data_IF_306561849225
#
_entry.id   IF_306561849225
#
_cell.length_a   1.000
_cell.length_b   1.000
_cell.length_c   1.000
_cell.angle_alpha   90.00
_cell.angle_beta   90.00
_cell.angle_gamma   90.00
#
_symmetry.space_group_name_H-M   'P 1'
#
loop_
_entity.id
_entity.type
_entity.pdbx_description
1 polymer ?
#
# COMPACT_ATOMS: atom_id res chain seq x y z
N UNK A 1 19.30 -25.79 -40.13
CA UNK A 1 19.56 -25.39 -39.01
C UNK A 1 17.89 -25.59 -38.08
N UNK A 2 17.75 -26.27 -36.85
CA UNK A 2 17.14 -26.80 -36.19
C UNK A 2 15.88 -26.17 -35.23
N UNK A 3 14.55 -25.46 -35.35
CA UNK A 3 14.29 -24.58 -34.46
C UNK A 3 14.35 -24.99 -33.14
N UNK A 4 14.56 -26.47 -33.06
CA UNK A 4 15.20 -26.86 -31.44
C UNK A 4 16.45 -26.10 -30.59
N UNK A 5 17.52 -26.18 -31.57
CA UNK A 5 18.82 -25.34 -30.59
C UNK A 5 18.80 -23.71 -30.45
N UNK A 6 17.25 -23.21 -31.06
CA UNK A 6 16.88 -21.84 -30.64
C UNK A 6 16.66 -22.05 -29.35
N UNK A 7 15.32 -22.91 -28.91
CA UNK A 7 14.91 -23.25 -28.13
C UNK A 7 16.18 -23.39 -27.02
N UNK A 8 16.81 -24.36 -27.15
CA UNK A 8 17.78 -24.77 -26.33
C UNK A 8 18.79 -23.44 -25.58
N UNK A 9 19.00 -22.62 -26.52
CA UNK A 9 19.73 -21.55 -26.41
C UNK A 9 19.05 -20.59 -25.58
N UNK A 10 17.62 -20.45 -25.99
CA UNK A 10 16.76 -18.94 -25.36
C UNK A 10 16.48 -19.61 -24.35
N UNK A 11 16.57 -21.19 -23.42
CA UNK A 11 16.65 -21.42 -22.36
C UNK A 11 17.90 -21.47 -21.21
N UNK A 12 18.91 -20.99 -21.99
CA UNK A 12 20.02 -20.70 -21.08
C UNK A 12 20.88 -22.21 -20.86
N UNK A 13 20.40 -23.24 -21.23
CA UNK A 13 20.52 -24.97 -20.81
C UNK A 13 21.74 -25.30 -21.67
N UNK A 14 22.49 -24.16 -22.84
CA UNK A 14 23.70 -24.62 -23.11
C UNK A 14 24.90 -23.72 -22.63
N UNK A 15 24.84 -22.90 -21.37
CA UNK A 15 25.98 -22.05 -20.91
C UNK A 15 26.26 -22.90 -19.61
N UNK A 16 27.19 -22.96 -19.95
CA UNK A 16 28.80 -23.83 -19.09
C UNK A 16 28.50 -22.79 -17.72
N UNK A 17 28.27 -23.58 -16.97
CA UNK A 17 28.51 -22.85 -15.42
C UNK A 17 29.47 -21.92 -15.23
N UNK A 18 29.03 -20.54 -15.25
CA UNK A 18 30.03 -19.71 -14.56
C UNK A 18 29.89 -19.30 -13.42
N UNK A 19 31.09 -19.54 -12.68
CA UNK A 19 30.91 -19.44 -11.33
C UNK A 19 30.96 -18.12 -10.86
N UNK A 20 29.68 -17.85 -10.68
CA UNK A 20 29.93 -16.11 -9.91
C UNK A 20 30.52 -15.74 -8.52
N UNK A 21 31.68 -15.14 -9.23
CA UNK A 21 32.19 -14.57 -7.99
C UNK A 21 31.53 -13.12 -7.45
N UNK A 22 31.22 -12.82 -6.29
CA UNK A 22 30.41 -12.09 -5.44
C UNK A 22 31.07 -10.71 -4.94
N UNK A 23 31.48 -9.72 -5.87
CA UNK A 23 32.35 -8.62 -5.67
C UNK A 23 31.81 -7.83 -4.28
N UNK A 24 32.99 -8.01 -3.28
CA UNK A 24 32.41 -7.49 -1.68
C UNK A 24 31.41 -6.10 -2.02
N UNK A 25 30.69 -6.01 -0.86
CA UNK A 25 29.52 -5.33 -1.11
C UNK A 25 30.25 -3.74 -1.03
N UNK A 26 30.16 -2.98 -2.09
CA UNK A 26 30.68 -1.13 -2.31
C UNK A 26 29.31 -0.91 -1.89
N UNK A 27 29.19 0.08 -0.87
CA UNK A 27 28.28 0.55 -0.20
C UNK A 27 27.46 1.17 -1.10
N UNK A 28 26.04 1.33 -1.56
CA UNK A 28 25.47 1.65 -2.66
C UNK A 28 25.05 2.52 -1.91
N UNK A 29 25.46 4.20 -1.90
CA UNK A 29 25.05 5.60 -1.81
C UNK A 29 23.85 5.35 -2.90
N UNK A 30 22.65 5.50 -2.64
CA UNK A 30 21.37 5.51 -3.18
C UNK A 30 21.34 7.19 -4.10
N UNK A 31 21.33 6.62 -5.10
CA UNK A 31 21.10 7.98 -6.13
C UNK A 31 19.66 8.82 -5.57
N UNK A 32 19.47 10.13 -4.83
CA UNK A 32 18.09 10.67 -5.06
C UNK A 32 18.03 10.92 -6.34
N UNK A 33 16.55 10.51 -6.72
CA UNK A 33 15.86 10.84 -7.38
C UNK A 33 14.82 11.74 -7.26
N UNK A 34 16.09 13.20 -8.18
CA UNK A 34 15.10 14.15 -8.57
C UNK A 34 14.00 14.18 -9.61
N UNK A 35 12.70 14.04 -9.16
CA UNK A 35 11.50 13.54 -10.14
C UNK A 35 11.20 14.81 -11.35
N UNK A 36 12.02 14.61 -11.77
CA UNK A 36 11.62 15.78 -13.17
C UNK A 36 10.46 14.68 -13.96
N UNK A 37 8.91 15.67 -13.69
CA UNK A 37 8.32 15.19 -14.40
C UNK A 37 7.96 15.77 -15.03
N UNK A 38 8.93 16.76 -16.11
CA UNK A 38 8.43 17.23 -17.80
C UNK A 38 8.16 16.40 -18.92
N UNK A 39 7.20 15.22 -18.08
CA UNK A 39 6.87 14.42 -19.42
C UNK A 39 5.40 15.06 -19.92
N UNK A 40 5.52 15.97 -21.05
CA UNK A 40 4.52 16.18 -21.89
C UNK A 40 3.29 15.32 -22.31
N UNK A 41 2.41 14.38 -21.50
CA UNK A 41 1.54 13.64 -21.46
C UNK A 41 0.64 14.16 -21.98
N UNK A 42 -0.22 14.00 -23.41
CA UNK A 42 -0.96 14.40 -24.33
C UNK A 42 -2.51 14.24 -23.26
N UNK A 43 -2.89 15.02 -23.19
CA UNK A 43 -4.34 15.06 -21.72
C UNK A 43 -5.26 14.84 -22.71
N UNK A 44 -5.27 12.99 -22.45
CA UNK A 44 -6.79 12.51 -22.95
C UNK A 44 -7.88 13.53 -22.14
N UNK A 45 -9.03 14.00 -23.19
CA UNK A 45 -10.21 14.39 -22.34
C UNK A 45 -10.63 13.67 -20.96
N UNK A 46 -10.22 13.50 -19.90
CA UNK A 46 -10.64 13.47 -18.50
C UNK A 46 -11.60 13.72 -18.55
N UNK A 47 -12.75 13.07 -18.26
CA UNK A 47 -14.37 13.57 -17.64
C UNK A 47 -14.57 13.16 -16.11
N UNK A 48 -13.48 13.75 -15.53
CA UNK A 48 -13.61 13.78 -13.98
C UNK A 48 -14.24 15.05 -13.49
N UNK A 49 -15.12 15.40 -13.71
CA UNK A 49 -16.07 16.18 -13.12
C UNK A 49 -15.83 16.26 -11.13
N UNK A 50 -14.74 17.21 -10.97
CA UNK A 50 -14.38 17.32 -9.66
C UNK A 50 -15.60 17.69 -8.74
N UNK A 51 -16.08 16.98 -7.69
CA UNK A 51 -17.45 17.15 -7.29
C UNK A 51 -16.79 18.17 -6.23
N UNK A 52 -17.22 19.62 -6.18
CA UNK A 52 -17.10 20.80 -5.21
C UNK A 52 -17.82 20.24 -4.28
N UNK A 53 -17.45 20.16 -2.49
CA UNK A 53 -18.15 20.27 -1.15
C UNK A 53 -17.63 19.03 -0.75
N UNK A 54 -17.47 18.04 -1.41
CA UNK A 54 -17.65 16.62 -1.08
C UNK A 54 -16.31 16.00 -0.81
N UNK A 55 -15.29 16.60 0.11
CA UNK A 55 -14.17 15.87 0.75
C UNK A 55 -14.31 15.09 1.97
N UNK A 56 -14.46 14.10 1.76
CA UNK A 56 -14.82 13.04 2.95
C UNK A 56 -13.38 12.48 3.48
N UNK A 57 -13.44 12.79 4.54
CA UNK A 57 -11.94 12.54 5.77
C UNK A 57 -12.18 11.13 6.00
N UNK A 58 -10.71 10.27 5.68
CA UNK A 58 -11.16 8.93 5.67
C UNK A 58 -10.15 8.97 7.41
N UNK A 59 -10.30 8.33 8.74
CA UNK A 59 -9.23 7.99 9.37
C UNK A 59 -9.48 6.32 9.71
N UNK A 60 -7.56 6.49 9.86
CA UNK A 60 -7.49 4.70 9.83
C UNK A 60 -7.30 4.97 11.38
N UNK A 61 -7.57 4.03 12.14
CA UNK A 61 -6.82 3.63 13.75
C UNK A 61 -6.68 2.56 14.08
N UNK A 62 -5.74 2.27 15.21
CA UNK A 62 -5.18 0.75 15.51
C UNK A 62 -5.15 0.71 16.77
N UNK A 63 -6.24 0.68 17.57
CA UNK A 63 -6.17 0.68 18.71
C UNK A 63 -5.55 -0.95 19.58
N UNK A 64 -4.71 -0.22 20.50
CA UNK A 64 -4.68 -1.31 21.32
C UNK A 64 -5.36 -1.41 22.63
N UNK A 65 -5.81 -0.85 23.18
CA UNK A 65 -6.74 -1.23 24.42
C UNK A 65 -8.04 0.01 24.28
N UNK A 66 -9.42 -0.86 25.16
CA UNK A 66 -10.27 -0.30 24.95
C UNK A 66 -10.57 1.41 24.91
N UNK A 67 -9.66 1.83 26.10
CA UNK A 67 -9.84 3.15 26.22
C UNK A 67 -9.21 4.63 24.94
N UNK A 68 -9.42 3.96 23.74
CA UNK A 68 -8.79 4.74 22.97
C UNK A 68 -10.50 4.85 21.69
N UNK A 69 -11.25 4.02 21.86
CA UNK A 69 -12.51 3.94 21.23
C UNK A 69 -13.25 5.03 20.99
N UNK A 70 -13.45 5.68 22.46
CA UNK A 70 -14.28 6.74 22.70
C UNK A 70 -13.75 7.58 21.60
N UNK A 71 -12.24 8.04 20.93
CA UNK A 71 -11.75 9.02 20.23
C UNK A 71 -12.29 8.39 18.59
N UNK A 72 -12.64 7.52 17.83
CA UNK A 72 -13.05 6.70 16.95
C UNK A 72 -14.57 7.45 16.97
N UNK A 73 -15.32 7.37 18.00
CA UNK A 73 -16.53 7.44 17.75
C UNK A 73 -16.89 9.11 18.16
N UNK A 74 -15.55 10.20 18.51
CA UNK A 74 -15.84 11.52 18.11
C UNK A 74 -15.47 11.83 16.79
N UNK A 75 -14.48 11.02 15.71
CA UNK A 75 -14.30 11.35 14.64
C UNK A 75 -15.71 10.88 13.85
N UNK A 76 -16.29 10.07 14.44
CA UNK A 76 -17.97 9.69 13.44
C UNK A 76 -18.38 10.89 13.81
N UNK A 77 -18.91 11.61 14.57
CA UNK A 77 -19.31 13.05 15.19
C UNK A 77 -19.43 13.87 14.16
N UNK A 78 -17.67 14.05 14.07
CA UNK A 78 -17.46 14.97 12.85
C UNK A 78 -17.57 14.46 11.56
N UNK A 79 -18.60 13.65 11.29
CA UNK A 79 -19.16 13.31 10.09
C UNK A 79 -17.65 13.06 9.38
N UNK A 80 -16.79 12.11 9.85
CA UNK A 80 -15.69 11.75 9.45
C UNK A 80 -15.48 9.49 9.11
N UNK A 81 -15.20 9.47 8.29
CA UNK A 81 -15.53 7.77 8.42
C UNK A 81 -14.11 6.99 8.76
N UNK A 82 -14.29 5.70 9.36
CA UNK A 82 -13.12 5.27 10.11
C UNK A 82 -12.89 3.81 10.06
N UNK A 83 -11.90 3.47 9.65
CA UNK A 83 -11.13 2.37 9.37
C UNK A 83 -10.62 1.83 10.81
N UNK A 84 -11.20 0.72 11.58
CA UNK A 84 -10.34 0.39 12.71
C UNK A 84 -10.09 -0.65 12.51
N UNK A 85 -8.80 -1.23 12.58
CA UNK A 85 -7.72 -2.28 13.06
C UNK A 85 -8.06 -3.08 15.03
N UNK A 86 -8.72 -4.17 14.44
CA UNK A 86 -8.67 -4.29 16.32
C UNK A 86 -8.06 -5.88 16.28
N UNK A 87 -6.93 -6.16 15.48
CA UNK A 87 -6.52 -7.52 15.51
C UNK A 87 -5.10 -7.31 16.80
N UNK A 88 -4.67 -6.26 17.29
CA UNK A 88 -3.99 -6.52 18.52
C UNK A 88 -4.96 -6.56 19.74
N UNK A 89 -6.52 -6.76 19.96
CA UNK A 89 -6.64 -6.57 20.90
C UNK A 89 -7.57 -8.26 21.01
N UNK A 90 -7.61 -8.59 22.33
CA UNK A 90 -9.07 -10.16 22.59
C UNK A 90 -10.09 -10.49 21.55
N UNK A 91 -10.50 -11.20 21.22
CA UNK A 91 -11.87 -10.78 20.50
C UNK A 91 -13.49 -10.61 21.18
N UNK A 92 -12.87 -10.69 22.64
CA UNK A 92 -13.89 -10.52 23.54
C UNK A 92 -13.87 -8.33 23.61
N UNK A 93 -12.64 -8.04 23.62
CA UNK A 93 -12.67 -6.94 23.65
C UNK A 93 -12.90 -5.76 22.67
N UNK A 94 -12.58 -6.71 21.31
CA UNK A 94 -12.50 -6.30 19.56
C UNK A 94 -14.19 -6.09 19.43
N UNK A 95 -14.79 -7.34 20.24
CA UNK A 95 -16.44 -7.25 19.99
C UNK A 95 -16.85 -5.81 20.54
N UNK A 96 -16.65 -5.78 22.10
CA UNK A 96 -17.41 -4.79 22.63
C UNK A 96 -16.64 -3.46 22.49
N UNK A 97 -15.26 -3.47 21.59
CA UNK A 97 -15.37 -2.32 21.02
C UNK A 97 -16.12 -2.14 19.66
N UNK A 98 -16.81 -3.03 18.70
CA UNK A 98 -17.32 -2.97 17.81
C UNK A 98 -18.73 -2.61 17.84
N UNK A 99 -19.41 -3.20 19.33
CA UNK A 99 -20.53 -2.82 19.86
C UNK A 99 -20.57 -1.22 20.65
N UNK A 100 -19.40 -0.72 21.19
CA UNK A 100 -19.52 0.37 21.23
C UNK A 100 -19.60 1.33 20.32
N UNK A 101 -18.65 1.28 19.33
CA UNK A 101 -18.82 2.07 18.18
C UNK A 101 -20.04 2.13 17.42
N UNK A 102 -20.83 1.03 17.32
CA UNK A 102 -21.81 0.94 16.60
C UNK A 102 -23.18 1.39 17.60
N UNK A 103 -22.99 1.32 18.97
CA UNK A 103 -24.09 2.12 19.62
C UNK A 103 -23.71 3.35 19.80
N UNK A 104 -22.55 4.34 19.77
CA UNK A 104 -22.92 5.69 19.91
C UNK A 104 -22.17 6.51 18.43
N UNK A 105 -22.40 5.62 17.05
CA UNK A 105 -22.99 6.27 16.16
C UNK A 105 -24.40 6.62 15.84
#
# INVERSE_FOLDING_TARGET
MSLFQRLRDALGLNEEYEEYYYPDEETVQEPYLEEDHSSRRKALPSNVIGLPGLMMEVILMQPRSFEEIPDAVTALRERKAIILNLNYMDVDQAQRCADYVAGGA
#
